data_IF_948223340649
#
_entry.id   IF_948223340649
#
_cell.length_a   1.000
_cell.length_b   1.000
_cell.length_c   1.000
_cell.angle_alpha   90.00
_cell.angle_beta   90.00
_cell.angle_gamma   90.00
#
_symmetry.space_group_name_H-M   'P 1'
#
loop_
_entity.id
_entity.type
_entity.pdbx_description
1 polymer ?
#
# COMPACT_ATOMS: atom_id res chain seq x y z
N UNK A 1 79.62 50.93 43.02
CA UNK A 1 79.41 49.45 43.33
C UNK A 1 77.91 49.22 43.07
N UNK A 2 77.51 49.01 41.62
CA UNK A 2 76.82 47.85 41.94
C UNK A 2 76.15 47.08 42.22
N UNK A 3 74.56 47.23 41.06
CA UNK A 3 74.27 45.84 40.96
C UNK A 3 72.91 46.30 40.36
N UNK A 4 72.97 46.03 39.10
CA UNK A 4 71.61 45.44 38.44
C UNK A 4 71.07 44.58 38.59
N UNK A 5 68.98 44.77 38.18
CA UNK A 5 68.55 44.11 38.49
C UNK A 5 67.98 44.04 37.55
N UNK A 6 67.93 42.98 36.86
CA UNK A 6 67.01 42.18 35.45
C UNK A 6 65.89 42.18 35.89
N UNK A 7 64.62 42.95 35.15
CA UNK A 7 63.73 42.25 35.55
C UNK A 7 62.99 41.96 34.21
N UNK A 8 62.82 40.96 33.99
CA UNK A 8 62.04 40.03 32.67
C UNK A 8 60.52 40.19 32.93
N UNK A 9 60.26 40.77 32.12
CA UNK A 9 58.84 41.36 31.92
C UNK A 9 58.50 40.13 31.01
N UNK A 10 57.54 39.31 31.76
CA UNK A 10 57.14 37.85 31.49
C UNK A 10 55.69 38.24 30.97
N UNK A 11 55.67 38.88 29.42
CA UNK A 11 54.47 39.33 28.65
C UNK A 11 53.94 37.69 28.43
N UNK A 12 52.65 37.59 29.40
CA UNK A 12 51.54 36.71 29.65
C UNK A 12 50.84 36.97 27.95
N UNK A 13 50.98 36.42 26.52
CA UNK A 13 50.03 36.38 25.82
C UNK A 13 49.06 35.54 26.42
N UNK A 14 47.98 36.18 26.75
CA UNK A 14 46.86 35.32 26.76
C UNK A 14 46.00 34.99 25.33
N UNK A 15 46.34 33.78 24.98
CA UNK A 15 46.10 33.37 23.79
C UNK A 15 44.49 33.16 23.91
N UNK A 16 43.74 33.68 23.84
CA UNK A 16 42.01 33.53 23.93
C UNK A 16 41.66 32.64 22.89
N UNK A 17 41.63 31.87 23.20
CA UNK A 17 41.50 30.94 22.21
C UNK A 17 39.57 30.60 22.30
N UNK A 18 39.03 31.38 21.30
CA UNK A 18 37.83 31.65 20.84
C UNK A 18 37.58 29.76 20.78
N UNK A 19 36.39 29.03 21.39
CA UNK A 19 36.28 28.03 21.01
C UNK A 19 34.97 28.30 20.60
N UNK A 20 34.87 28.67 19.31
CA UNK A 20 33.50 28.08 18.59
C UNK A 20 33.31 27.09 18.83
N UNK A 21 32.27 26.74 20.03
CA UNK A 21 31.49 25.52 19.58
C UNK A 21 30.17 25.43 18.35
N UNK A 22 31.20 25.05 17.11
CA UNK A 22 30.11 24.08 16.16
C UNK A 22 29.42 23.29 16.85
N UNK A 23 28.05 23.65 17.27
CA UNK A 23 27.25 22.98 17.87
C UNK A 23 26.50 22.01 16.61
N UNK A 24 27.59 20.77 16.53
CA UNK A 24 27.01 20.06 16.20
C UNK A 24 25.86 19.19 16.22
N UNK A 25 24.96 19.07 15.22
CA UNK A 25 23.44 18.51 15.54
C UNK A 25 23.52 17.55 16.06
N UNK A 26 22.81 17.13 17.15
CA UNK A 26 22.84 16.19 18.00
C UNK A 26 22.35 14.93 17.44
N UNK A 27 22.89 13.63 17.28
CA UNK A 27 22.09 12.71 16.47
C UNK A 27 20.77 12.54 16.51
N UNK A 28 19.98 12.51 17.29
CA UNK A 28 18.63 12.80 17.24
C UNK A 28 18.23 13.92 16.24
N UNK A 29 18.73 15.30 15.97
CA UNK A 29 18.21 16.04 15.33
C UNK A 29 18.60 15.74 13.39
N UNK A 30 19.76 15.34 13.53
CA UNK A 30 20.17 14.79 12.47
C UNK A 30 19.35 13.44 11.70
N UNK A 31 19.05 12.99 12.69
CA UNK A 31 18.17 11.90 11.92
C UNK A 31 16.83 11.92 11.89
N UNK A 32 16.16 13.11 12.11
CA UNK A 32 14.94 13.79 12.35
C UNK A 32 14.92 14.57 11.15
N UNK A 33 16.28 15.28 10.62
CA UNK A 33 16.68 15.87 9.14
C UNK A 33 16.25 15.14 8.45
N UNK A 34 17.23 13.95 8.39
CA UNK A 34 17.64 12.85 6.77
C UNK A 34 16.26 12.50 6.99
N UNK A 35 15.45 12.19 7.69
CA UNK A 35 13.85 11.36 7.30
C UNK A 35 13.04 12.52 6.23
N UNK A 36 12.89 13.60 7.28
CA UNK A 36 11.94 14.73 6.44
C UNK A 36 12.62 15.13 5.32
N UNK A 37 13.74 14.91 4.94
CA UNK A 37 14.70 15.65 3.80
C UNK A 37 14.50 14.06 2.75
N UNK A 38 14.73 12.72 3.35
CA UNK A 38 14.13 11.79 2.11
C UNK A 38 12.51 11.92 1.92
N UNK A 39 11.54 12.42 2.96
CA UNK A 39 10.17 12.04 2.59
C UNK A 39 10.13 13.58 1.43
N UNK A 40 10.41 14.18 1.71
CA UNK A 40 10.32 15.57 0.78
C UNK A 40 10.81 15.29 -0.86
N UNK A 41 12.14 14.83 -0.69
CA UNK A 41 12.69 14.45 -1.88
C UNK A 41 11.82 13.20 -2.67
N UNK A 42 11.35 11.78 -1.81
CA UNK A 42 10.49 11.13 -2.69
C UNK A 42 9.07 11.29 -2.82
N UNK A 43 8.47 12.41 -2.32
CA UNK A 43 7.55 12.97 -2.33
C UNK A 43 7.47 13.86 -3.80
N UNK A 44 9.03 15.23 -4.24
CA UNK A 44 8.41 15.84 -5.06
C UNK A 44 7.80 15.65 -6.45
N UNK A 45 8.04 14.12 -7.14
CA UNK A 45 7.05 13.91 -7.96
C UNK A 45 5.48 13.39 -7.73
N UNK A 46 5.06 13.99 -6.87
CA UNK A 46 3.72 13.42 -6.05
C UNK A 46 3.45 14.60 -5.43
N UNK A 47 2.68 15.76 -6.25
CA UNK A 47 2.13 16.87 -5.62
C UNK A 47 1.16 16.58 -4.28
N UNK A 48 0.37 15.33 -4.44
CA UNK A 48 -0.32 15.60 -3.47
C UNK A 48 -0.27 14.83 -2.32
N UNK A 49 0.66 13.98 -2.22
CA UNK A 49 1.44 13.43 -1.36
C UNK A 49 2.83 14.36 -0.61
N UNK A 50 3.21 15.45 -1.22
CA UNK A 50 4.04 16.49 -0.68
C UNK A 50 3.49 17.52 -0.11
N UNK A 51 2.37 17.64 -0.66
CA UNK A 51 1.82 18.58 0.23
C UNK A 51 0.46 17.87 1.06
N UNK A 52 0.71 16.90 1.42
CA UNK A 52 0.38 15.66 2.76
C UNK A 52 1.04 16.20 3.56
N UNK A 53 2.47 15.49 3.30
CA UNK A 53 3.68 15.50 4.16
C UNK A 53 4.06 17.04 4.64
N UNK A 54 4.04 17.78 3.71
CA UNK A 54 4.34 19.26 4.36
C UNK A 54 3.15 19.85 5.37
N UNK A 55 1.93 19.81 4.78
CA UNK A 55 1.36 20.13 6.42
C UNK A 55 1.35 19.19 7.27
N UNK A 56 1.37 18.05 7.05
CA UNK A 56 1.53 16.91 8.58
C UNK A 56 3.62 17.20 9.10
N UNK A 57 4.07 18.26 8.56
CA UNK A 57 4.96 18.55 9.21
C UNK A 57 6.16 17.48 9.20
N UNK A 58 6.44 16.72 7.86
CA UNK A 58 6.39 15.28 7.99
C UNK A 58 7.11 14.57 8.74
N UNK A 59 5.89 14.55 9.28
CA UNK A 59 6.07 13.01 10.32
C UNK A 59 5.42 11.99 9.97
N UNK A 60 6.13 10.79 10.38
CA UNK A 60 5.90 9.48 9.87
C UNK A 60 4.60 9.04 10.00
N UNK A 61 3.83 8.38 9.20
CA UNK A 61 2.69 7.45 9.27
C UNK A 61 2.40 6.62 8.64
N UNK A 62 3.45 6.11 8.48
CA UNK A 62 3.54 4.08 8.07
C UNK A 62 5.00 3.97 9.36
N UNK A 63 5.95 4.12 9.32
CA UNK A 63 7.15 3.79 9.40
C UNK A 63 8.07 4.16 10.77
N UNK A 64 7.15 4.56 11.48
CA UNK A 64 7.41 5.20 12.55
C UNK A 64 7.01 3.77 13.63
N UNK A 65 7.74 3.91 15.21
CA UNK A 65 7.59 2.98 16.26
C UNK A 65 6.17 2.83 16.92
N UNK A 66 5.34 3.87 16.87
CA UNK A 66 4.31 3.41 17.69
C UNK A 66 3.37 2.66 17.31
N UNK A 67 2.44 1.91 17.97
CA UNK A 67 1.50 0.97 17.67
C UNK A 67 0.26 1.35 17.03
N UNK A 68 0.19 2.84 16.69
CA UNK A 68 -0.81 3.08 15.38
C UNK A 68 0.00 3.39 14.23
N UNK A 69 1.05 3.57 14.19
CA UNK A 69 1.56 3.53 12.80
C UNK A 69 2.17 2.05 12.36
N UNK A 70 2.03 0.96 13.68
CA UNK A 70 2.36 -0.68 13.36
C UNK A 70 0.93 -1.11 12.30
N UNK A 71 -0.15 -0.48 13.41
CA UNK A 71 -1.46 -0.75 12.83
C UNK A 71 -1.71 -0.45 11.81
N UNK A 72 -1.31 1.05 11.22
CA UNK A 72 -1.48 1.33 9.74
C UNK A 72 -1.07 0.75 8.55
N UNK A 73 0.55 0.19 9.10
CA UNK A 73 1.01 -1.00 7.84
C UNK A 73 0.41 -2.02 8.24
N UNK A 74 -0.10 -2.74 9.24
CA UNK A 74 -0.46 -4.30 9.08
C UNK A 74 -1.78 -4.17 8.38
N UNK A 75 -2.36 -2.73 8.12
CA UNK A 75 -4.34 -3.43 7.81
C UNK A 75 -3.39 -2.90 6.35
N UNK A 76 -2.99 -2.11 5.94
CA UNK A 76 -2.39 -1.85 4.55
C UNK A 76 -1.98 -2.91 3.86
N UNK A 77 -1.47 -3.88 4.55
CA UNK A 77 -0.62 -4.87 3.56
C UNK A 77 -1.52 -6.11 3.61
N UNK A 78 -2.20 -6.14 4.49
CA UNK A 78 -3.52 -6.95 4.55
C UNK A 78 -4.67 -6.54 3.91
N UNK A 79 -4.97 -5.52 3.24
CA UNK A 79 -5.43 -5.01 2.29
C UNK A 79 -5.05 -4.83 0.88
N UNK A 80 -3.76 -5.10 0.90
CA UNK A 80 -3.38 -5.04 -0.82
C UNK A 80 -3.47 -6.52 -0.92
N UNK A 81 -3.23 -7.50 0.15
CA UNK A 81 -2.73 -8.85 -0.25
C UNK A 81 -4.37 -9.51 -0.47
N UNK A 82 -5.14 -8.79 -0.32
CA UNK A 82 -6.42 -9.63 -0.55
C UNK A 82 -7.45 -8.52 -1.53
N UNK A 83 -6.68 -7.45 -2.50
CA UNK A 83 -6.73 -6.78 -3.34
C UNK A 83 -7.45 -8.01 -4.48
N UNK A 84 -7.50 -8.94 -4.43
CA UNK A 84 -8.12 -9.96 -5.42
C UNK A 84 -9.48 -10.32 -5.12
N UNK A 85 -9.82 -10.30 -3.49
CA UNK A 85 -11.07 -10.31 -3.49
C UNK A 85 -12.31 -9.18 -4.13
N UNK A 86 -11.25 -7.92 -4.30
CA UNK A 86 -12.19 -6.90 -4.99
C UNK A 86 -11.77 -7.02 -6.55
N UNK A 87 -11.36 -8.03 -7.14
CA UNK A 87 -10.99 -8.13 -8.02
C UNK A 87 -10.30 -7.25 -8.99
N UNK A 88 -9.33 -6.62 -8.21
CA UNK A 88 -7.83 -6.02 -8.49
C UNK A 88 -6.64 -7.16 -8.52
N UNK A 89 -5.76 -6.43 -9.13
CA UNK A 89 -4.34 -7.44 -9.53
C UNK A 89 -3.35 -7.48 -8.46
N UNK A 90 -3.74 -8.22 -7.32
CA UNK A 90 -2.31 -8.11 -6.49
C UNK A 90 -1.11 -7.50 -6.64
N UNK A 91 -0.60 -8.65 -7.72
CA UNK A 91 0.50 -8.09 -8.27
C UNK A 91 1.02 -6.36 -8.79
N UNK A 92 -0.06 -5.50 -9.08
CA UNK A 92 0.43 -4.52 -9.15
C UNK A 92 0.57 -3.43 -7.85
N UNK A 93 0.10 -4.04 -6.53
CA UNK A 93 0.63 -3.58 -5.36
C UNK A 93 1.60 -3.92 -4.53
N UNK A 94 2.40 -5.10 -4.84
CA UNK A 94 2.59 -5.90 -4.97
C UNK A 94 3.75 -6.14 -3.15
N UNK A 95 2.27 -6.47 -2.38
CA UNK A 95 2.76 -6.44 -0.73
C UNK A 95 3.83 -7.24 -0.15
N UNK A 96 4.86 -8.03 -1.12
CA UNK A 96 5.89 -8.85 -0.43
C UNK A 96 6.92 -7.65 -0.50
N UNK A 97 7.05 -7.31 -1.68
CA UNK A 97 8.39 -6.19 -1.72
C UNK A 97 8.19 -5.00 -1.07
N UNK A 98 7.15 -4.52 -0.62
CA UNK A 98 6.91 -3.69 0.28
C UNK A 98 7.10 -3.90 1.44
N UNK A 99 7.46 -4.91 2.50
CA UNK A 99 7.64 -5.45 3.47
C UNK A 99 8.95 -5.63 3.28
N UNK A 100 9.74 -6.35 2.53
CA UNK A 100 10.78 -6.43 2.12
C UNK A 100 11.69 -5.16 2.46
N UNK A 101 11.02 -4.05 1.61
CA UNK A 101 12.06 -2.63 1.91
C UNK A 101 11.82 -1.96 2.72
N UNK A 102 10.62 -2.04 3.94
CA UNK A 102 10.83 -2.07 5.18
C UNK A 102 11.78 -2.50 5.85
N UNK A 103 11.66 -4.06 6.00
CA UNK A 103 12.40 -4.82 6.96
C UNK A 103 14.19 -4.42 6.39
N UNK A 104 14.16 -4.20 4.98
CA UNK A 104 15.80 -3.43 4.65
C UNK A 104 16.14 -2.31 4.83
N UNK A 105 15.27 -1.17 5.43
CA UNK A 105 15.31 0.28 5.66
C UNK A 105 15.81 -0.06 7.46
N UNK A 106 17.45 0.88 7.04
CA UNK A 106 17.92 0.58 8.41
C UNK A 106 18.53 2.10 8.78
N UNK A 107 18.21 2.72 7.85
CA UNK A 107 18.78 4.62 8.33
C UNK A 107 17.39 5.25 8.08
N UNK A 108 17.31 6.89 8.88
CA UNK A 108 16.55 7.69 8.89
C UNK A 108 15.70 7.54 7.37
N UNK A 109 17.21 7.75 6.16
CA UNK A 109 16.66 8.22 4.66
C UNK A 109 15.93 7.07 4.36
N UNK A 110 16.33 5.89 4.77
CA UNK A 110 15.61 4.77 3.47
C UNK A 110 14.03 4.67 4.28
N UNK A 111 14.16 4.87 5.57
CA UNK A 111 12.65 4.95 6.54
C UNK A 111 11.38 6.18 5.74
N UNK A 112 12.60 7.26 5.90
CA UNK A 112 11.75 8.21 4.70
C UNK A 112 11.37 7.50 3.26
N UNK A 113 11.95 7.24 2.63
CA UNK A 113 12.07 6.56 1.16
C UNK A 113 10.47 5.47 1.38
N UNK A 114 10.69 5.02 2.12
CA UNK A 114 9.56 3.91 1.78
C UNK A 114 8.55 4.22 2.88
N UNK A 115 8.06 5.42 3.60
CA UNK A 115 7.42 5.91 3.76
C UNK A 115 6.43 6.64 2.90
N UNK A 116 7.11 7.31 1.98
CA UNK A 116 6.52 8.29 0.46
C UNK A 116 5.90 6.67 -0.34
N UNK A 117 6.44 5.52 -0.41
CA UNK A 117 6.16 4.63 -1.03
C UNK A 117 5.09 3.93 -1.12
N UNK A 118 5.20 3.62 0.61
CA UNK A 118 3.78 3.25 1.39
C UNK A 118 2.62 3.90 1.08
N UNK A 119 2.73 5.66 1.07
CA UNK A 119 1.90 6.40 0.85
C UNK A 119 1.41 6.40 -0.63
N UNK A 120 2.59 6.24 -1.36
CA UNK A 120 1.69 5.79 -3.24
C UNK A 120 1.42 5.08 -2.92
N UNK A 121 1.21 3.72 -2.73
CA UNK A 121 0.89 2.71 -3.08
C UNK A 121 -0.82 2.21 -2.09
N UNK A 122 -0.42 2.88 -1.03
CA UNK A 122 -1.64 3.05 -0.21
C UNK A 122 -2.98 4.11 -1.27
N UNK A 123 -2.41 5.30 -1.43
CA UNK A 123 -3.07 6.40 -2.73
C UNK A 123 -3.61 5.36 -4.05
N UNK A 124 -3.00 4.56 -4.24
CA UNK A 124 -3.22 3.65 -5.62
C UNK A 124 -4.40 2.85 -5.51
N UNK A 125 -4.00 1.83 -4.60
CA UNK A 125 -4.85 0.90 -4.11
C UNK A 125 -6.71 1.87 -3.70
N UNK A 126 -6.45 2.59 -2.41
CA UNK A 126 -7.78 3.33 -2.27
C UNK A 126 -8.40 3.97 -3.26
N UNK A 127 -7.58 4.58 -4.87
CA UNK A 127 -8.52 5.10 -5.77
C UNK A 127 -8.83 3.48 -6.58
N UNK A 128 -8.10 2.23 -6.87
CA UNK A 128 -8.33 1.37 -7.53
C UNK A 128 -9.60 0.30 -6.77
N UNK A 129 -9.68 0.65 -5.67
CA UNK A 129 -11.00 -0.23 -5.08
C UNK A 129 -11.85 0.38 -5.15
N UNK A 130 -12.40 1.73 -4.86
CA UNK A 130 -13.04 2.84 -5.12
C UNK A 130 -13.71 2.64 -6.63
N UNK A 131 -13.12 2.90 -7.65
CA UNK A 131 -13.39 3.20 -8.75
C UNK A 131 -12.88 2.25 -9.68
N UNK A 132 -11.96 1.46 -9.27
CA UNK A 132 -11.28 0.39 -10.28
C UNK A 132 -10.57 0.86 -10.87
N UNK A 133 -9.72 -0.31 -12.02
CA UNK A 133 -8.66 0.14 -11.89
C UNK A 133 -8.46 0.15 -13.87
N UNK A 134 -9.95 0.41 -14.50
CA UNK A 134 -10.05 0.45 -15.67
C UNK A 134 -10.53 2.01 -16.33
N UNK A 135 -9.50 2.63 -17.21
CA UNK A 135 -10.28 3.88 -17.57
C UNK A 135 -11.53 3.58 -18.72
N UNK A 136 -12.38 3.85 -18.51
CA UNK A 136 -13.50 3.29 -19.52
C UNK A 136 -13.34 3.63 -21.12
N UNK A 137 -13.00 4.33 -21.46
CA UNK A 137 -13.08 5.49 -22.37
C UNK A 137 -11.66 4.90 -23.39
N UNK A 138 -10.55 4.35 -22.69
CA UNK A 138 -9.24 3.31 -23.08
C UNK A 138 -9.51 2.11 -23.68
N UNK A 139 -10.72 1.51 -22.73
CA UNK A 139 -10.93 0.22 -23.38
C UNK A 139 -11.92 0.17 -24.54
N UNK A 140 -12.71 1.36 -24.42
CA UNK A 140 -13.81 1.44 -25.51
C UNK A 140 -14.46 2.86 -25.70
N UNK A 141 -13.49 3.90 -26.72
CA UNK A 141 -14.24 5.26 -26.64
C UNK A 141 -15.48 5.61 -26.87
N UNK A 142 -16.86 4.53 -27.12
CA UNK A 142 -18.10 4.55 -27.17
C UNK A 142 -18.61 5.11 -25.62
N UNK A 143 -17.66 4.05 -25.13
CA UNK A 143 -18.19 4.23 -23.08
C UNK A 143 -18.14 5.84 -22.41
N UNK A 144 -18.84 6.73 -22.45
CA UNK A 144 -18.97 7.92 -22.35
C UNK A 144 -19.34 7.76 -20.66
N UNK A 145 -18.53 7.29 -19.87
CA UNK A 145 -18.72 7.24 -18.23
C UNK A 145 -17.52 8.48 -17.54
N UNK A 146 -18.27 9.41 -17.13
CA UNK A 146 -17.19 9.98 -16.01
C UNK A 146 -16.98 9.10 -14.39
N UNK A 147 -15.74 8.70 -14.30
CA UNK A 147 -15.70 8.54 -13.33
C UNK A 147 -15.25 9.38 -12.06
N UNK A 148 -15.73 9.28 -10.86
CA UNK A 148 -16.08 10.20 -9.76
C UNK A 148 -14.91 10.06 -8.73
N UNK A 149 -14.24 10.46 -9.21
CA UNK A 149 -12.25 10.50 -8.84
C UNK A 149 -12.31 11.36 -7.71
N UNK A 150 -12.13 11.14 -6.00
CA UNK A 150 -11.60 11.67 -5.36
C UNK A 150 -10.69 12.54 -5.24
N UNK A 151 -10.51 13.95 -4.41
CA UNK A 151 -9.42 14.51 -4.30
C UNK A 151 -7.95 13.50 -3.18
N UNK A 152 -6.85 13.18 -3.88
CA UNK A 152 -6.09 11.99 -3.68
C UNK A 152 -5.39 12.64 -2.14
N UNK A 153 -5.51 13.76 -2.20
CA UNK A 153 -4.77 14.26 -0.50
C UNK A 153 -5.92 14.05 0.42
N UNK A 154 -6.99 13.93 0.31
CA UNK A 154 -8.36 13.35 1.23
C UNK A 154 -8.11 12.09 1.66
N UNK A 155 -7.75 11.02 0.84
CA UNK A 155 -7.68 9.44 1.21
C UNK A 155 -6.52 10.03 2.48
N UNK A 156 -5.11 10.15 2.67
CA UNK A 156 -4.11 10.26 3.74
C UNK A 156 -4.80 11.31 4.94
N UNK A 157 -5.06 11.99 5.04
CA UNK A 157 -6.02 12.86 5.58
C UNK A 157 -6.99 12.51 6.56
N UNK A 158 -7.52 11.79 5.55
CA UNK A 158 -8.95 10.81 6.18
C UNK A 158 -8.09 9.92 7.39
N UNK A 159 -7.74 8.74 6.13
CA UNK A 159 -6.77 7.92 6.97
C UNK A 159 -6.26 7.85 8.20
N UNK A 160 -5.54 9.51 8.46
CA UNK A 160 -4.50 9.30 9.49
C UNK A 160 -5.67 9.50 11.10
N UNK A 161 -6.81 10.17 10.55
CA UNK A 161 -7.99 10.72 11.38
C UNK A 161 -8.76 9.42 11.84
N UNK A 162 -9.22 8.38 10.91
CA UNK A 162 -9.35 7.31 11.28
C UNK A 162 -8.73 5.95 11.78
N UNK A 163 -9.66 4.95 12.32
CA UNK A 163 -9.22 4.00 12.63
C UNK A 163 -9.15 3.15 11.10
N UNK A 164 -7.62 2.80 11.22
CA UNK A 164 -6.82 2.19 9.81
C UNK A 164 -7.73 0.82 8.96
N UNK A 165 -8.07 -0.13 10.04
CA UNK A 165 -9.05 -1.00 9.37
C UNK A 165 -10.49 -1.31 9.17
N UNK A 166 -11.51 0.39 9.70
CA UNK A 166 -12.22 0.79 9.77
C UNK A 166 -12.41 1.93 8.38
N UNK A 167 -11.40 2.70 7.96
CA UNK A 167 -11.03 3.44 6.56
C UNK A 167 -11.21 2.38 5.75
N UNK A 168 -10.01 1.24 5.32
CA UNK A 168 -10.40 0.60 4.30
C UNK A 168 -11.21 -0.35 3.92
N UNK A 169 -11.78 -0.46 4.91
CA UNK A 169 -13.15 -1.65 5.26
C UNK A 169 -14.26 -0.82 4.53
N UNK A 170 -14.20 0.93 4.56
CA UNK A 170 -14.98 1.51 4.08
C UNK A 170 -14.81 2.30 2.52
N UNK A 171 -13.74 1.93 2.41
CA UNK A 171 -13.48 2.03 0.88
C UNK A 171 -14.21 1.51 -0.38
N UNK A 172 -14.20 0.46 -0.62
CA UNK A 172 -15.14 -0.76 -1.38
C UNK A 172 -16.49 0.52 -1.79
N UNK A 173 -17.16 0.27 -3.02
CA UNK A 173 -18.45 0.74 -3.16
C UNK A 173 -19.26 -0.14 -2.50
N UNK A 174 -20.70 0.21 -2.01
CA UNK A 174 -21.61 -0.25 -1.10
C UNK A 174 -22.70 -0.82 -2.09
N UNK A 175 -23.07 -0.57 -3.20
CA UNK A 175 -24.23 -0.54 -4.53
C UNK A 175 -24.38 -2.44 -3.95
N UNK A 176 -25.57 -2.75 -4.27
CA UNK A 176 -26.01 -4.21 -4.36
C UNK A 176 -25.19 -4.56 -5.42
N UNK A 177 -25.30 -4.79 -6.37
CA UNK A 177 -24.45 -4.82 -7.48
C UNK A 177 -23.05 -5.20 -7.65
N UNK A 178 -22.25 -4.34 -7.29
CA UNK A 178 -20.98 -4.48 -6.20
C UNK A 178 -20.86 -5.59 -5.44
N UNK A 179 -21.80 -5.58 -4.21
CA UNK A 179 -21.66 -6.94 -3.52
C UNK A 179 -22.22 -8.05 -4.09
N UNK A 180 -23.27 -8.11 -4.82
CA UNK A 180 -23.49 -9.47 -5.60
C UNK A 180 -22.42 -10.01 -6.60
N UNK A 181 -21.65 -8.97 -6.96
CA UNK A 181 -20.11 -9.64 -8.32
C UNK A 181 -19.51 -10.01 -7.45
N UNK A 182 -19.03 -9.81 -5.84
CA UNK A 182 -18.00 -9.90 -5.33
C UNK A 182 -18.04 -11.17 -4.39
N UNK A 183 -19.27 -11.20 -4.35
CA UNK A 183 -19.65 -12.89 -3.60
C UNK A 183 -19.82 -13.90 -4.81
N UNK A 184 -20.16 -13.27 -5.51
CA UNK A 184 -20.34 -14.73 -7.06
C UNK A 184 -18.67 -15.14 -7.55
N UNK A 185 -17.89 -13.65 -7.45
CA UNK A 185 -16.74 -13.80 -7.66
C UNK A 185 -16.03 -15.04 -6.73
N UNK A 186 -16.08 -14.26 -5.59
CA UNK A 186 -15.41 -15.86 -4.57
C UNK A 186 -16.36 -17.00 -4.47
N UNK A 187 -17.22 -16.71 -4.46
CA UNK A 187 -17.74 -18.37 -4.85
C UNK A 187 -17.22 -18.84 -5.74
N UNK A 188 -17.22 -18.50 -7.11
CA UNK A 188 -16.39 -19.15 -8.57
C UNK A 188 -14.70 -19.76 -7.81
N UNK A 189 -14.24 -18.42 -7.44
CA UNK A 189 -12.83 -19.09 -6.68
C UNK A 189 -13.01 -20.51 -6.00
N UNK A 190 -13.78 -20.37 -5.28
CA UNK A 190 -13.83 -21.44 -4.01
C UNK A 190 -14.15 -22.91 -4.65
N UNK A 191 -15.01 -22.81 -6.04
CA UNK A 191 -15.50 -23.56 -6.85
C UNK A 191 -14.72 -24.69 -7.89
N UNK A 192 -13.68 -23.20 -8.28
CA UNK A 192 -12.31 -24.04 -8.80
C UNK A 192 -11.14 -24.26 -7.83
N UNK A 193 -11.28 -23.67 -6.51
CA UNK A 193 -10.28 -24.53 -5.61
C UNK A 193 -10.41 -25.89 -5.42
N UNK A 194 -11.77 -26.09 -5.69
CA UNK A 194 -12.41 -27.38 -5.40
C UNK A 194 -12.70 -28.39 -6.75
N UNK A 195 -11.61 -28.24 -7.83
CA UNK A 195 -12.06 -28.50 -9.04
C UNK A 195 -12.77 -28.15 -9.87
N UNK A 196 -13.78 -27.33 -9.50
CA UNK A 196 -14.41 -26.35 -10.91
C UNK A 196 -15.29 -27.58 -11.25
N UNK A 197 -16.05 -27.91 -12.22
CA UNK A 197 -17.61 -28.33 -12.67
C UNK A 197 -16.98 -29.91 -12.73
N UNK A 198 -15.93 -30.46 -12.36
CA UNK A 198 -15.09 -31.58 -12.86
C UNK A 198 -14.74 -32.04 -14.43
N UNK A 199 -14.91 -33.30 -14.84
CA UNK A 199 -14.42 -33.21 -16.25
C UNK A 199 -14.96 -32.67 -17.24
N UNK A 200 -14.23 -32.40 -18.25
CA UNK A 200 -14.84 -31.61 -19.52
C UNK A 200 -15.35 -33.04 -20.25
N UNK A 201 -17.06 -32.58 -20.55
CA UNK A 201 -17.35 -34.00 -21.19
C UNK A 201 -17.28 -34.08 -22.77
N UNK A 202 -16.39 -35.35 -22.85
CA UNK A 202 -15.54 -35.87 -24.08
C UNK A 202 -16.60 -35.87 -25.43
N UNK A 203 -17.46 -35.55 -25.71
CA UNK A 203 -18.91 -35.51 -26.63
C UNK A 203 -19.12 -34.40 -27.47
N UNK A 204 -18.98 -33.92 -28.82
CA UNK A 204 -19.50 -32.66 -29.36
C UNK A 204 -20.95 -32.61 -29.07
N UNK A 205 -21.78 -33.85 -28.92
CA UNK A 205 -23.50 -33.75 -29.23
C UNK A 205 -23.28 -35.04 -28.39
N UNK A 206 -24.68 -34.84 -26.99
CA UNK A 206 -25.21 -35.71 -26.75
C UNK A 206 -26.47 -35.90 -27.55
N UNK A 207 -27.29 -36.96 -27.72
CA UNK A 207 -28.74 -37.06 -27.91
C UNK A 207 -29.85 -37.92 -26.64
N UNK A 208 -31.16 -37.58 -26.61
CA UNK A 208 -32.17 -38.32 -25.74
C UNK A 208 -32.18 -39.56 -26.03
N UNK A 209 -31.85 -40.76 -24.95
CA UNK A 209 -31.78 -41.90 -25.15
C UNK A 209 -30.11 -42.48 -25.13
N UNK A 210 -29.05 -41.89 -25.20
CA UNK A 210 -28.16 -42.27 -25.15
C UNK A 210 -27.28 -42.41 -23.64
N UNK A 211 -26.87 -43.38 -23.78
CA UNK A 211 -26.02 -44.09 -22.58
C UNK A 211 -24.44 -43.81 -22.62
N UNK A 212 -23.38 -43.85 -21.57
CA UNK A 212 -22.19 -44.23 -21.39
C UNK A 212 -21.90 -43.25 -20.21
N UNK A 213 -19.97 -43.08 -20.96
CA UNK A 213 -19.36 -42.37 -19.81
C UNK A 213 -19.28 -40.67 -20.17
N UNK A 214 -19.43 -40.28 -21.27
CA UNK A 214 -20.00 -39.19 -21.43
C UNK A 214 -21.30 -38.58 -21.24
N UNK A 215 -22.23 -39.61 -21.44
CA UNK A 215 -23.66 -39.27 -20.18
C UNK A 215 -23.22 -38.56 -18.78
N UNK A 216 -22.63 -40.11 -18.41
CA UNK A 216 -22.05 -40.08 -16.36
C UNK A 216 -21.37 -38.38 -16.26
N UNK A 217 -20.24 -37.89 -17.00
CA UNK A 217 -19.97 -36.99 -16.73
C UNK A 217 -20.31 -35.80 -16.88
N UNK A 218 -21.20 -35.58 -18.07
CA UNK A 218 -22.17 -34.79 -18.59
C UNK A 218 -23.37 -34.31 -16.93
N UNK A 219 -23.73 -35.46 -16.41
CA UNK A 219 -24.71 -35.53 -15.15
C UNK A 219 -23.87 -35.10 -14.06
N UNK A 220 -23.06 -35.33 -13.52
CA UNK A 220 -21.68 -35.28 -13.06
C UNK A 220 -21.58 -33.54 -12.87
N UNK A 221 -20.83 -32.95 -14.00
CA UNK A 221 -21.40 -31.48 -14.31
C UNK A 221 -22.06 -31.11 -14.08
N UNK A 222 -23.50 -31.25 -14.34
CA UNK A 222 -24.43 -30.80 -14.33
C UNK A 222 -25.29 -30.82 -12.83
N UNK A 223 -24.53 -31.87 -12.02
CA UNK A 223 -24.80 -31.62 -10.40
C UNK A 223 -23.91 -30.89 -9.69
N UNK A 224 -22.93 -31.30 -10.55
CA UNK A 224 -21.76 -29.93 -9.90
C UNK A 224 -21.98 -28.44 -10.08
N UNK A 225 -22.52 -28.05 -10.87
CA UNK A 225 -23.26 -26.54 -11.50
C UNK A 225 -24.40 -26.25 -11.20
N UNK A 226 -24.93 -27.66 -10.25
CA UNK A 226 -26.55 -27.34 -9.89
C UNK A 226 -27.49 -27.40 -10.42
N UNK A 227 -27.59 -27.67 -12.08
CA UNK A 227 -28.90 -27.66 -13.00
C UNK A 227 -29.12 -29.25 -12.77
N UNK A 228 -28.68 -30.27 -11.75
CA UNK A 228 -29.58 -31.87 -11.95
C UNK A 228 -29.03 -31.65 -10.60
N UNK A 229 -30.53 -32.43 -9.75
CA UNK A 229 -30.19 -32.96 -8.31
C UNK A 229 -29.22 -34.43 -8.27
N UNK A 230 -29.17 -34.90 -7.43
CA UNK A 230 -28.43 -36.23 -7.05
C UNK A 230 -29.10 -37.07 -7.00
N UNK A 231 -30.47 -37.56 -7.34
CA UNK A 231 -31.44 -38.19 -7.15
C UNK A 231 -32.33 -38.44 -8.40
N UNK A 232 -31.88 -37.22 -9.67
CA UNK A 232 -32.71 -37.18 -10.73
C UNK A 232 -31.64 -38.09 -11.83
#
# INVERSE_FOLDING_TARGET
MTLTGNRIWAVFAALATILTLWSAPTPATAQVTAFKQAVAEGAARDKDIAAFYQANGYKSIWTGNTGRERKRRAELIKALSNAGDHGLPVSRYDPQSLMAKMKAARSPRDLGLVEVELSRVFLQYSRDVQTGVLVPSRIDSRIVRQVPYRDRTSYLVNFVKSSPSGFLKALPPKTQEYTALMKEKLRMERLLAKGGWGQKVPAASLKPGQSGNAVVIMRNRLMAMGFLDRTA
#
